data_IF_953270147235
#
_entry.id   IF_953270147235
#
_cell.length_a   1.000
_cell.length_b   1.000
_cell.length_c   1.000
_cell.angle_alpha   90.00
_cell.angle_beta   90.00
_cell.angle_gamma   90.00
#
_symmetry.space_group_name_H-M   'P 1'
#
loop_
_entity.id
_entity.type
_entity.pdbx_description
1 polymer ?
#
# COMPACT_ATOMS: atom_id res chain seq x y z
N UNK A 1 -35.53 -38.15 8.63
CA UNK A 1 -34.37 -38.49 9.71
C UNK A 1 -32.93 -38.75 9.03
N UNK A 2 -33.20 -38.37 7.70
CA UNK A 2 -31.76 -38.47 6.88
C UNK A 2 -30.97 -37.54 5.98
N UNK A 3 -31.67 -36.03 6.16
CA UNK A 3 -30.67 -35.15 5.80
C UNK A 3 -30.05 -34.18 7.10
N UNK A 4 -30.21 -34.49 8.54
CA UNK A 4 -29.38 -34.30 9.52
C UNK A 4 -28.41 -34.70 9.53
N UNK A 5 -27.91 -36.27 9.30
CA UNK A 5 -27.11 -36.96 9.65
C UNK A 5 -26.07 -36.45 8.38
N UNK A 6 -26.29 -36.18 7.31
CA UNK A 6 -25.26 -35.69 6.45
C UNK A 6 -24.61 -34.04 6.09
N UNK A 7 -25.79 -33.09 7.18
CA UNK A 7 -25.10 -31.83 7.65
C UNK A 7 -24.01 -31.83 8.48
N UNK A 8 -24.10 -33.13 9.11
CA UNK A 8 -23.04 -33.11 10.32
C UNK A 8 -21.60 -33.73 9.99
N UNK A 9 -21.90 -34.20 8.62
CA UNK A 9 -20.79 -35.41 8.17
C UNK A 9 -19.90 -34.41 7.46
N UNK A 10 -20.06 -33.00 6.85
CA UNK A 10 -19.82 -31.94 5.94
C UNK A 10 -18.56 -31.22 6.95
N UNK A 11 -19.12 -31.36 7.94
CA UNK A 11 -18.23 -30.43 9.26
C UNK A 11 -17.20 -30.74 9.81
N UNK A 12 -17.13 -32.18 9.80
CA UNK A 12 -16.18 -33.18 10.36
C UNK A 12 -14.79 -33.18 9.30
N UNK A 13 -14.78 -32.93 7.85
CA UNK A 13 -13.77 -32.76 7.04
C UNK A 13 -12.99 -31.54 6.76
N UNK A 14 -13.52 -30.34 7.59
CA UNK A 14 -12.42 -28.97 8.04
C UNK A 14 -11.77 -29.49 9.20
N UNK A 15 -11.27 -30.69 9.58
CA UNK A 15 -10.35 -31.08 11.12
C UNK A 15 -9.38 -30.91 10.50
N UNK A 16 -8.52 -30.80 9.16
CA UNK A 16 -7.31 -30.66 8.74
C UNK A 16 -7.17 -29.12 8.58
N UNK A 17 -6.00 -28.34 9.34
CA UNK A 17 -6.12 -27.55 9.72
C UNK A 17 -5.89 -26.99 8.72
N UNK A 18 -6.61 -25.11 8.23
CA UNK A 18 -6.66 -23.61 7.53
C UNK A 18 -4.87 -24.13 7.63
N UNK A 19 -4.27 -24.01 6.02
CA UNK A 19 -2.76 -23.86 6.25
C UNK A 19 -2.50 -22.42 6.95
N UNK A 20 -1.90 -22.83 7.87
CA UNK A 20 -1.43 -21.55 8.93
C UNK A 20 -0.61 -20.75 7.13
N UNK A 21 -1.20 -19.21 7.41
CA UNK A 21 -1.08 -18.43 6.16
C UNK A 21 0.10 -17.85 6.98
N UNK A 22 1.12 -18.50 7.36
CA UNK A 22 2.56 -18.02 7.97
C UNK A 22 2.53 -17.24 7.12
N UNK A 23 2.67 -15.79 7.15
CA UNK A 23 2.96 -14.76 6.58
C UNK A 23 4.05 -15.01 6.22
N UNK A 24 4.95 -15.60 5.35
CA UNK A 24 6.25 -15.51 4.96
C UNK A 24 6.20 -14.54 4.10
N UNK A 25 5.66 -13.76 3.22
CA UNK A 25 5.92 -13.00 2.27
C UNK A 25 7.01 -12.15 2.69
N UNK A 26 8.23 -11.97 2.13
CA UNK A 26 9.01 -11.44 2.24
C UNK A 26 8.71 -10.32 2.82
N UNK A 27 9.20 -9.60 3.52
CA UNK A 27 8.10 -8.12 4.51
C UNK A 27 8.62 -7.25 2.71
N UNK A 28 7.64 -6.39 2.69
CA UNK A 28 8.08 -5.62 1.07
C UNK A 28 8.93 -4.55 1.79
N UNK A 29 10.13 -4.34 0.64
CA UNK A 29 11.31 -4.14 0.21
C UNK A 29 11.07 -2.74 0.98
N UNK A 30 11.52 -2.23 2.60
CA UNK A 30 11.32 -0.66 2.60
C UNK A 30 11.66 0.55 2.06
N UNK A 31 11.18 0.79 1.21
CA UNK A 31 11.71 2.06 0.37
C UNK A 31 11.49 3.11 0.66
N UNK A 32 11.93 3.77 0.78
CA UNK A 32 12.02 5.26 0.95
C UNK A 32 11.51 6.06 -0.08
N UNK A 33 10.14 6.90 -0.60
CA UNK A 33 10.49 8.13 -1.40
C UNK A 33 10.00 9.30 -1.12
N UNK A 34 10.99 10.21 -1.38
CA UNK A 34 11.10 11.28 -0.87
C UNK A 34 11.13 12.60 -2.02
N UNK A 35 10.76 13.32 -2.13
CA UNK A 35 10.68 15.18 -2.64
C UNK A 35 10.82 15.61 -2.05
N UNK A 36 12.67 16.50 -2.65
CA UNK A 36 13.27 17.32 -2.27
C UNK A 36 13.10 18.30 -3.26
N UNK A 37 13.31 19.87 -3.00
CA UNK A 37 13.61 20.75 -4.19
C UNK A 37 15.54 20.60 -4.62
N UNK A 38 15.48 21.09 -5.77
CA UNK A 38 16.55 20.67 -6.35
C UNK A 38 16.76 22.13 -7.06
N UNK A 39 17.86 22.18 -7.49
CA UNK A 39 18.54 23.31 -8.69
C UNK A 39 19.81 22.97 -9.59
N UNK A 40 19.76 23.48 -10.22
CA UNK A 40 20.95 23.62 -11.55
C UNK A 40 22.16 23.83 -10.93
N UNK A 41 22.13 24.96 -9.80
CA UNK A 41 23.21 25.85 -9.66
C UNK A 41 24.09 25.45 -8.24
N UNK A 42 24.80 25.45 -8.31
CA UNK A 42 25.35 24.81 -6.83
C UNK A 42 24.87 26.21 -5.67
N UNK A 43 24.46 25.94 -4.58
CA UNK A 43 24.26 26.67 -3.23
C UNK A 43 24.56 26.41 -2.26
N UNK A 44 24.58 27.15 -1.39
CA UNK A 44 25.66 26.97 -0.05
C UNK A 44 25.19 25.97 1.06
N UNK A 45 23.98 25.91 0.98
CA UNK A 45 22.93 24.84 1.72
C UNK A 45 22.92 23.41 0.81
N UNK A 46 23.27 23.35 -0.51
CA UNK A 46 22.38 22.32 -1.35
C UNK A 46 23.87 20.84 -1.32
N UNK A 47 22.87 19.67 -1.47
CA UNK A 47 24.27 18.13 -1.83
C UNK A 47 23.54 17.93 -2.95
N UNK A 48 25.21 18.37 -3.04
CA UNK A 48 25.66 17.11 -5.10
C UNK A 48 24.90 15.89 -4.86
N UNK A 49 24.09 15.51 -5.60
CA UNK A 49 23.33 14.36 -5.77
C UNK A 49 23.44 13.95 -7.63
N UNK A 50 24.00 13.15 -7.85
CA UNK A 50 23.96 12.40 -9.58
C UNK A 50 22.54 11.88 -9.64
N UNK A 51 21.87 12.26 -11.21
CA UNK A 51 20.75 11.70 -11.05
C UNK A 51 21.07 10.20 -12.16
N UNK A 52 20.81 9.60 -11.57
CA UNK A 52 20.68 8.16 -12.28
C UNK A 52 20.47 7.96 -13.46
N UNK A 53 21.38 7.52 -14.39
CA UNK A 53 21.17 7.45 -16.15
C UNK A 53 21.34 9.16 -16.79
N UNK A 54 21.59 9.85 -15.89
CA UNK A 54 22.22 10.47 -16.52
C UNK A 54 23.57 11.56 -16.61
N UNK A 55 24.52 12.42 -17.34
CA UNK A 55 24.99 12.76 -16.50
C UNK A 55 25.33 13.81 -15.41
N UNK A 56 24.59 14.70 -15.36
CA UNK A 56 23.59 16.07 -15.32
C UNK A 56 23.89 15.89 -13.45
N UNK A 57 24.49 16.56 -12.98
CA UNK A 57 24.43 16.49 -11.45
C UNK A 57 23.34 17.87 -10.75
N UNK A 58 22.48 17.34 -10.07
CA UNK A 58 21.83 18.24 -9.20
C UNK A 58 21.57 18.30 -7.88
N UNK A 59 21.27 19.76 -7.63
CA UNK A 59 21.83 20.06 -5.82
C UNK A 59 20.48 20.20 -5.20
N UNK A 60 20.25 19.23 -4.15
CA UNK A 60 19.45 19.03 -3.22
C UNK A 60 19.39 19.88 -2.10
N UNK A 61 17.97 20.46 -1.78
CA UNK A 61 17.89 20.74 -0.61
C UNK A 61 17.92 19.76 0.60
N UNK A 62 18.49 20.20 2.12
CA UNK A 62 18.97 19.09 3.26
C UNK A 62 17.60 18.89 3.45
N UNK A 63 16.31 19.42 3.25
CA UNK A 63 14.80 18.63 3.98
C UNK A 63 14.09 18.42 2.94
N UNK A 64 13.89 17.10 3.35
CA UNK A 64 12.71 16.82 2.27
C UNK A 64 11.11 17.50 2.32
N UNK A 65 10.19 17.59 1.33
CA UNK A 65 9.77 18.77 1.43
C UNK A 65 8.22 18.00 1.12
N UNK A 66 8.15 16.55 1.02
CA UNK A 66 7.12 15.67 0.94
C UNK A 66 8.10 14.21 1.34
N UNK A 67 7.01 13.26 2.17
CA UNK A 67 8.24 12.21 2.01
C UNK A 67 6.30 11.06 1.91
N UNK A 68 7.01 9.55 2.43
CA UNK A 68 6.39 8.64 2.20
C UNK A 68 4.77 8.65 2.68
N UNK A 69 4.45 9.33 3.86
CA UNK A 69 3.45 9.51 4.51
C UNK A 69 2.59 10.79 4.28
N UNK A 70 2.98 11.69 2.86
CA UNK A 70 1.98 12.62 2.19
C UNK A 70 1.77 11.45 1.08
N UNK A 71 1.72 10.41 1.07
CA UNK A 71 1.50 9.54 -0.46
C UNK A 71 0.41 8.33 0.15
N UNK A 72 -0.69 8.54 -0.47
CA UNK A 72 -2.07 7.32 -0.47
C UNK A 72 -2.27 6.47 -1.05
N UNK A 73 -1.06 6.41 -2.37
CA UNK A 73 -1.24 5.61 -2.87
C UNK A 73 0.00 5.73 -4.28
N UNK A 74 0.35 4.72 -4.49
CA UNK A 74 1.11 4.71 -5.85
C UNK A 74 0.90 3.41 -6.85
N UNK A 75 1.12 3.65 -7.96
CA UNK A 75 0.98 2.87 -9.49
C UNK A 75 1.81 2.99 -10.27
N UNK A 76 2.43 1.68 -10.70
CA UNK A 76 2.90 1.49 -12.02
C UNK A 76 2.29 1.66 -12.76
N UNK A 77 2.55 2.77 -13.80
CA UNK A 77 1.92 3.29 -15.21
C UNK A 77 2.97 2.93 -16.46
N UNK A 78 2.34 3.56 -17.61
CA UNK A 78 3.66 3.08 -18.42
C UNK A 78 3.59 4.99 -19.57
N UNK A 79 4.65 5.46 -19.60
CA UNK A 79 4.49 7.13 -20.23
C UNK A 79 4.22 6.59 -21.88
N UNK A 80 4.01 8.02 -22.68
CA UNK A 80 3.57 7.58 -24.15
C UNK A 80 4.34 7.15 -24.99
N UNK A 81 5.55 6.71 -24.54
CA UNK A 81 6.47 6.40 -25.50
C UNK A 81 7.27 5.30 -24.78
N UNK A 82 6.01 4.31 -23.79
CA UNK A 82 5.83 2.97 -23.74
C UNK A 82 7.15 2.36 -22.67
N UNK A 83 8.09 3.34 -21.62
CA UNK A 83 8.76 3.04 -20.62
C UNK A 83 8.14 3.30 -19.49
N UNK A 84 8.55 3.02 -18.27
CA UNK A 84 7.91 2.48 -16.55
C UNK A 84 7.78 4.07 -16.45
N UNK A 85 6.56 4.25 -16.00
CA UNK A 85 6.42 5.00 -15.14
C UNK A 85 5.88 5.09 -13.91
N UNK A 86 5.86 6.24 -13.06
CA UNK A 86 5.21 6.01 -11.77
C UNK A 86 4.32 6.92 -11.19
N UNK A 87 3.27 6.66 -11.23
CA UNK A 87 2.02 7.34 -10.57
C UNK A 87 1.83 7.37 -9.27
N UNK A 88 1.58 8.85 -8.50
CA UNK A 88 1.34 9.06 -6.95
C UNK A 88 0.33 10.02 -6.76
N UNK A 89 -0.61 9.43 -6.04
CA UNK A 89 -1.35 9.82 -5.83
C UNK A 89 -1.28 10.51 -4.14
N UNK A 90 -1.36 11.80 -3.62
CA UNK A 90 -1.39 12.43 -2.39
C UNK A 90 -1.92 11.70 -1.64
N UNK A 91 -2.01 12.53 -0.76
CA UNK A 91 -3.16 12.59 0.69
C UNK A 91 -3.72 13.89 0.76
N UNK A 92 -4.92 14.23 1.41
CA UNK A 92 -5.05 15.77 1.32
C UNK A 92 -4.36 16.71 1.88
N UNK A 93 -3.47 16.32 2.89
CA UNK A 93 -2.23 16.80 3.29
C UNK A 93 -0.95 17.20 2.31
N UNK A 94 -0.46 16.13 1.88
CA UNK A 94 0.18 15.64 1.09
C UNK A 94 -0.25 16.95 0.03
N UNK A 95 -1.17 16.91 -0.68
CA UNK A 95 -1.74 17.59 -1.76
C UNK A 95 -1.64 19.71 -1.30
N UNK A 96 -1.98 19.43 -0.30
CA UNK A 96 -1.24 21.17 0.10
C UNK A 96 -0.06 21.36 -0.22
N UNK A 97 0.71 20.27 0.41
CA UNK A 97 2.46 20.51 0.40
C UNK A 97 2.81 20.72 -1.00
N UNK A 98 2.24 19.78 -2.36
CA UNK A 98 2.54 19.73 -3.08
C UNK A 98 1.78 21.08 -3.95
N UNK A 99 1.25 21.53 -3.77
CA UNK A 99 0.54 22.46 -3.94
C UNK A 99 1.46 23.64 -3.94
N UNK A 100 1.33 23.80 -2.30
CA UNK A 100 2.50 25.67 -1.99
C UNK A 100 4.45 25.36 -2.39
N UNK A 101 4.59 23.80 -2.96
CA UNK A 101 5.57 23.69 -3.93
C UNK A 101 5.93 24.03 -5.14
N UNK A 102 4.63 23.39 -5.57
CA UNK A 102 4.88 23.74 -7.06
C UNK A 102 4.47 25.24 -7.42
N UNK A 103 4.17 25.40 -6.42
CA UNK A 103 3.39 26.92 -6.68
C UNK A 103 4.63 27.95 -6.60
N UNK A 104 5.19 27.92 -5.83
CA UNK A 104 6.88 28.57 -5.20
C UNK A 104 7.89 28.73 -6.55
N UNK A 105 7.61 27.29 -6.84
CA UNK A 105 8.78 26.86 -7.66
C UNK A 105 8.30 26.09 -9.12
N UNK A 106 7.59 27.00 -9.83
CA UNK A 106 7.05 27.20 -11.46
C UNK A 106 8.70 27.09 -12.19
N UNK A 107 8.74 26.69 -13.19
CA UNK A 107 9.87 26.41 -13.93
C UNK A 107 11.25 25.91 -13.32
N UNK A 108 11.05 25.38 -12.02
CA UNK A 108 12.01 25.01 -11.51
C UNK A 108 12.17 23.25 -11.46
N UNK A 109 13.35 22.89 -11.00
CA UNK A 109 13.19 21.40 -10.97
C UNK A 109 13.18 21.01 -9.32
N UNK A 110 12.08 19.98 -9.41
CA UNK A 110 12.27 19.05 -8.38
C UNK A 110 12.47 17.38 -8.27
N UNK A 111 13.53 17.00 -7.56
CA UNK A 111 13.93 15.80 -7.42
C UNK A 111 13.44 14.88 -6.69
N UNK A 112 12.95 13.69 -7.46
CA UNK A 112 12.32 12.42 -6.30
C UNK A 112 13.07 11.61 -6.53
N UNK A 113 13.62 10.90 -5.16
CA UNK A 113 14.78 10.55 -4.25
C UNK A 113 14.06 8.84 -3.99
N UNK A 114 14.55 8.58 -4.34
CA UNK A 114 13.98 6.83 -3.92
C UNK A 114 15.67 6.14 -3.00
N UNK A 115 15.25 5.66 -2.36
CA UNK A 115 16.07 5.13 -1.14
C UNK A 115 17.64 6.23 -0.93
N UNK A 116 17.04 7.29 -1.50
CA UNK A 116 18.50 8.41 -1.03
C UNK A 116 18.76 8.66 -2.66
N UNK A 117 18.41 8.00 -3.65
CA UNK A 117 19.09 8.04 -5.24
C UNK A 117 18.20 8.54 -6.19
N UNK A 118 18.74 9.84 -6.74
CA UNK A 118 17.88 10.38 -7.22
C UNK A 118 17.54 9.34 -8.65
N UNK A 119 16.09 9.53 -8.61
CA UNK A 119 15.56 8.75 -9.80
C UNK A 119 15.46 10.01 -10.73
N UNK A 120 14.69 11.21 -10.62
CA UNK A 120 14.61 11.87 -11.89
C UNK A 120 14.66 13.34 -11.34
N UNK A 121 14.69 14.55 -11.65
CA UNK A 121 14.21 15.77 -11.15
C UNK A 121 13.85 16.72 -12.47
N UNK A 122 12.59 16.40 -12.50
CA UNK A 122 11.87 16.87 -13.84
C UNK A 122 11.15 18.70 -12.90
N UNK A 123 11.32 18.75 -14.67
CA UNK A 123 10.88 20.63 -14.22
C UNK A 123 9.38 21.23 -13.73
N UNK A 124 8.80 21.42 -12.99
CA UNK A 124 7.45 21.73 -12.73
C UNK A 124 7.36 22.85 -13.82
N UNK A 125 6.28 22.54 -14.76
CA UNK A 125 5.33 22.81 -15.26
C UNK A 125 3.89 23.70 -14.75
N UNK A 126 3.53 23.33 -13.87
CA UNK A 126 2.29 23.45 -13.52
C UNK A 126 2.08 23.02 -12.40
N UNK A 127 0.81 23.67 -11.62
CA UNK A 127 0.32 23.49 -10.09
C UNK A 127 -0.17 21.81 -10.19
N UNK A 128 0.78 21.30 -9.04
CA UNK A 128 -0.31 19.81 -8.83
C UNK A 128 -0.31 19.57 -7.61
N UNK A 129 -1.34 18.95 -7.38
CA UNK A 129 -2.84 19.07 -6.01
C UNK A 129 -2.49 17.56 -5.81
N UNK A 130 -3.40 16.84 -6.16
CA UNK A 130 -3.81 15.27 -6.24
C UNK A 130 -2.96 14.41 -6.91
N UNK A 131 -2.37 14.68 -7.93
CA UNK A 131 -1.82 13.57 -8.32
C UNK A 131 -0.92 13.66 -9.28
N UNK A 132 0.36 12.90 -9.54
CA UNK A 132 1.60 13.11 -10.53
C UNK A 132 2.04 12.23 -10.96
N UNK A 133 2.60 11.88 -12.56
CA UNK A 133 3.14 11.28 -12.69
C UNK A 133 5.19 11.50 -12.69
N UNK A 134 5.43 10.16 -12.39
CA UNK A 134 6.69 10.53 -12.18
C UNK A 134 7.63 9.38 -13.36
N UNK A 135 8.54 10.59 -14.55
CA UNK A 135 8.81 9.59 -15.39
C UNK A 135 10.53 9.83 -15.33
N UNK A 136 11.30 8.34 -15.34
CA UNK A 136 12.60 8.58 -15.02
C UNK A 136 13.30 7.40 -15.61
N UNK A 137 14.34 6.86 -15.25
CA UNK A 137 14.85 5.64 -15.47
C UNK A 137 14.67 4.15 -14.68
N UNK A 138 13.39 4.36 -14.23
CA UNK A 138 12.75 2.97 -13.21
C UNK A 138 13.28 2.26 -14.03
N UNK A 139 13.07 0.46 -13.09
CA UNK A 139 12.94 -0.44 -13.96
C UNK A 139 11.53 -1.21 -13.62
N UNK A 140 11.26 -2.29 -14.07
CA UNK A 140 9.86 -2.47 -14.12
C UNK A 140 9.86 -3.33 -12.49
N UNK A 141 11.11 -4.06 -12.07
CA UNK A 141 10.77 -4.69 -10.74
C UNK A 141 11.31 -3.65 -9.75
N UNK A 142 11.86 -2.42 -9.76
CA UNK A 142 12.05 -1.40 -9.08
C UNK A 142 10.00 -0.31 -8.96
N UNK A 143 9.84 -0.22 -9.93
CA UNK A 143 8.34 -0.21 -9.39
C UNK A 143 7.67 -0.85 -8.76
N UNK A 144 7.45 -2.30 -9.31
CA UNK A 144 6.70 -3.39 -8.35
C UNK A 144 7.53 -3.36 -6.82
N UNK A 145 8.74 -3.32 -6.38
CA UNK A 145 8.82 -2.90 -5.08
C UNK A 145 8.49 -1.75 -4.54
N UNK A 146 8.65 -0.37 -5.09
CA UNK A 146 7.41 0.72 -4.49
C UNK A 146 6.26 0.64 -4.64
N UNK A 147 5.32 0.34 -5.14
CA UNK A 147 4.19 -0.29 -5.23
C UNK A 147 4.20 -0.94 -3.64
N UNK A 148 5.07 -1.83 -3.89
CA UNK A 148 4.56 -3.07 -2.83
C UNK A 148 5.09 -2.66 -1.08
N UNK A 149 5.94 -1.44 -1.42
CA UNK A 149 6.61 -0.99 -0.01
C UNK A 149 5.54 0.55 0.40
N UNK A 150 4.94 0.97 -0.66
CA UNK A 150 4.07 2.03 -0.09
C UNK A 150 2.57 1.34 -0.26
N UNK A 151 2.31 0.86 -0.80
CA UNK A 151 0.82 0.26 -0.87
C UNK A 151 0.46 -0.81 0.05
N UNK A 152 1.97 -1.64 0.35
CA UNK A 152 1.35 -3.12 1.18
C UNK A 152 1.52 -4.15 -0.07
N UNK A 153 1.27 -4.92 0.94
CA UNK A 153 1.28 -6.50 -0.50
C UNK A 153 -0.31 -6.59 -0.16
N UNK A 154 -0.58 -6.98 -1.84
CA UNK A 154 -1.67 -7.05 -2.57
C UNK A 154 -2.29 -8.23 -1.10
N UNK A 155 -3.66 -7.96 -0.80
CA UNK A 155 -4.61 -8.98 -0.55
C UNK A 155 -4.80 -10.06 -1.61
N UNK A 156 -4.28 -11.60 -1.23
CA UNK A 156 -4.15 -12.86 -2.31
C UNK A 156 -5.58 -13.48 -2.31
N UNK A 157 -6.66 -12.48 -1.41
CA UNK A 157 -8.07 -13.04 -1.53
C UNK A 157 -9.17 -12.23 -2.18
N UNK A 158 -9.52 -12.10 -3.33
CA UNK A 158 -10.66 -11.36 -3.38
C UNK A 158 -11.44 -11.05 -2.12
N UNK A 159 -11.79 -9.77 -2.39
CA UNK A 159 -12.50 -8.95 -1.35
C UNK A 159 -13.98 -9.78 -0.58
N UNK A 160 -15.00 -10.45 -1.77
CA UNK A 160 -15.73 -11.32 -1.13
C UNK A 160 -15.39 -12.83 -0.55
N UNK A 161 -14.54 -13.18 -0.26
CA UNK A 161 -13.58 -14.37 -0.11
C UNK A 161 -13.55 -13.76 1.66
N UNK A 162 -13.26 -12.99 1.97
CA UNK A 162 -12.88 -12.33 3.26
C UNK A 162 -14.49 -12.17 3.83
N UNK A 163 -15.54 -10.98 3.42
CA UNK A 163 -16.73 -11.17 3.74
C UNK A 163 -17.58 -12.89 4.09
N UNK A 164 -17.69 -13.74 3.57
CA UNK A 164 -17.80 -15.24 3.51
C UNK A 164 -17.27 -15.63 4.90
N UNK A 165 -16.00 -15.79 4.49
CA UNK A 165 -15.04 -16.20 5.76
C UNK A 165 -16.14 -15.52 7.55
N UNK A 166 -16.19 -14.16 7.40
CA UNK A 166 -16.51 -13.51 8.77
C UNK A 166 -18.20 -13.59 8.81
N UNK A 167 -18.84 -14.57 8.10
CA UNK A 167 -20.44 -14.51 7.87
C UNK A 167 -20.32 -16.04 8.58
N UNK A 168 -19.66 -16.56 8.08
CA UNK A 168 -19.89 -18.13 8.40
C UNK A 168 -19.44 -18.03 9.95
N UNK A 169 -18.07 -17.36 10.77
CA UNK A 169 -18.01 -17.75 11.91
C UNK A 169 -18.81 -17.28 12.83
N UNK A 170 -19.66 -16.55 12.73
CA UNK A 170 -21.12 -15.61 13.02
C UNK A 170 -21.93 -16.73 12.98
N UNK A 171 -22.23 -17.59 12.10
CA UNK A 171 -23.32 -18.42 11.62
C UNK A 171 -22.79 -19.77 12.71
N UNK A 172 -21.39 -20.52 13.07
CA UNK A 172 -20.93 -21.24 14.17
C UNK A 172 -21.08 -20.75 15.68
N UNK A 173 -20.87 -19.36 15.79
CA UNK A 173 -20.62 -19.03 16.78
C UNK A 173 -22.23 -18.74 17.61
N UNK A 174 -23.21 -18.54 16.61
CA UNK A 174 -24.77 -18.72 17.09
C UNK A 174 -25.02 -19.92 17.39
N UNK A 175 -24.54 -21.06 16.15
CA UNK A 175 -25.38 -22.69 16.74
C UNK A 175 -24.94 -22.83 17.74
N UNK A 176 -23.54 -23.07 18.12
CA UNK A 176 -22.74 -23.35 19.80
C UNK A 176 -23.82 -22.07 20.70
N UNK A 177 -23.27 -21.29 20.37
CA UNK A 177 -24.57 -20.69 21.73
C UNK A 177 -25.95 -20.85 21.96
N UNK A 178 -26.51 -21.26 20.73
CA UNK A 178 -28.14 -22.12 20.96
C UNK A 178 -27.83 -23.46 21.50
N UNK A 179 -26.98 -24.20 20.78
CA UNK A 179 -26.60 -25.65 21.52
C UNK A 179 -26.33 -25.69 23.14
N UNK A 180 -25.89 -24.86 23.71
CA UNK A 180 -25.27 -24.67 24.59
C UNK A 180 -26.49 -23.99 25.42
N UNK A 181 -27.37 -23.30 25.18
CA UNK A 181 -28.67 -22.36 25.45
C UNK A 181 -29.53 -23.82 25.33
N UNK A 182 -29.68 -24.70 24.40
CA UNK A 182 -30.52 -25.88 24.84
C UNK A 182 -30.67 -26.91 25.44
N UNK A 183 -28.82 -27.40 25.71
CA UNK A 183 -28.67 -28.39 26.93
C UNK A 183 -29.01 -27.60 28.39
N UNK A 184 -28.86 -25.83 28.94
CA UNK A 184 -28.95 -25.83 29.98
C UNK A 184 -30.54 -25.76 30.33
N UNK A 185 -31.37 -25.65 29.47
CA UNK A 185 -33.09 -25.70 29.68
C UNK A 185 -33.60 -27.08 30.19
N UNK A 186 -32.84 -28.05 29.59
CA UNK A 186 -32.96 -29.56 29.50
C UNK A 186 -32.91 -30.12 31.51
N UNK A 187 -31.55 -29.09 32.11
CA UNK A 187 -31.01 -29.84 33.39
C UNK A 187 -32.20 -29.28 34.19
N UNK A 188 -32.80 -28.19 33.82
CA UNK A 188 -33.79 -27.64 34.48
C UNK A 188 -35.28 -28.18 34.85
N UNK A 189 -35.74 -28.91 33.30
CA UNK A 189 -36.78 -29.66 33.53
C UNK A 189 -36.66 -31.10 34.46
N UNK A 190 -35.36 -31.88 34.93
CA UNK A 190 -35.45 -33.07 35.63
C UNK A 190 -35.34 -33.04 36.91
N UNK A 191 -35.02 -31.48 37.40
CA UNK A 191 -35.17 -31.03 39.01
C UNK A 191 -36.59 -30.56 39.61
N UNK A 192 -37.63 -31.01 39.05
CA UNK A 192 -39.08 -31.18 39.44
C UNK A 192 -40.06 -32.05 38.87
N UNK A 193 -39.58 -33.48 39.47
CA UNK A 193 -40.95 -34.78 40.55
C UNK A 193 -39.74 -34.66 41.49
#
# INVERSE_FOLDING_TARGET
MSLFKNILLMTLLIGEGLPSYADDSPEPPKMSLEIREAESMPGAELTEASVRGAHDKVYLAKEAALTVDDISRVRGTMDVAGRPALEVSFTEEGARKMLALTERRIEKQVAFLVNGEVVGAPVVRSRISSQCEITGSFTKPEIEALVRSINGPPSPFPNWIVWVGLLTLSLLIGLVCWTSRSKNKRHIADATD
#
